data_IF_578964856510
#
_entry.id   IF_578964856510
#
_cell.length_a   1.000
_cell.length_b   1.000
_cell.length_c   1.000
_cell.angle_alpha   90.00
_cell.angle_beta   90.00
_cell.angle_gamma   90.00
#
_symmetry.space_group_name_H-M   'P 1'
#
loop_
_entity.id
_entity.type
_entity.pdbx_description
1 polymer ?
#
# COMPACT_ATOMS: atom_id res chain seq x y z
N UNK A 1 -8.68 20.62 -21.77
CA UNK A 1 -9.49 19.35 -20.10
C UNK A 1 -11.15 20.04 -19.95
N UNK A 2 -11.86 19.44 -19.39
CA UNK A 2 -13.09 19.69 -18.83
C UNK A 2 -13.11 19.69 -17.74
N UNK A 3 -13.35 20.79 -16.78
CA UNK A 3 -13.39 21.11 -14.98
C UNK A 3 -14.59 20.78 -14.92
N UNK A 4 -14.50 19.84 -13.70
CA UNK A 4 -15.85 19.20 -12.97
C UNK A 4 -15.84 19.40 -11.15
N UNK A 5 -16.83 19.89 -11.20
CA UNK A 5 -16.92 20.35 -9.62
C UNK A 5 -16.54 18.52 -8.49
N UNK A 6 -16.10 18.66 -7.62
CA UNK A 6 -15.80 17.26 -7.39
C UNK A 6 -15.90 17.56 -5.60
N UNK A 7 -16.72 16.15 -5.07
CA UNK A 7 -16.51 16.09 -3.24
C UNK A 7 -16.30 15.30 -2.57
N UNK A 8 -15.35 15.28 -1.71
CA UNK A 8 -15.17 14.39 -1.02
C UNK A 8 -15.45 12.94 -0.51
N UNK A 9 -15.15 11.99 -0.89
CA UNK A 9 -16.09 10.98 -0.02
C UNK A 9 -15.16 10.37 0.93
N UNK A 10 -14.07 9.94 0.91
CA UNK A 10 -13.25 10.23 2.17
C UNK A 10 -11.81 9.76 1.94
N UNK A 11 -10.81 10.21 2.93
CA UNK A 11 -9.86 10.85 2.97
C UNK A 11 -8.72 9.64 3.77
N UNK A 12 -7.75 8.74 3.55
CA UNK A 12 -6.80 8.21 4.41
C UNK A 12 -5.56 8.43 4.22
N UNK A 13 -5.03 9.50 5.34
CA UNK A 13 -3.92 9.99 6.04
C UNK A 13 -3.04 9.54 6.10
N UNK A 14 -2.95 7.99 6.65
CA UNK A 14 -1.71 7.00 6.44
C UNK A 14 -1.75 6.43 5.16
N UNK A 15 -1.87 6.34 3.66
CA UNK A 15 -2.49 5.65 2.78
C UNK A 15 -2.01 6.80 1.72
N UNK A 16 -2.17 8.26 2.32
CA UNK A 16 -2.15 9.16 1.21
C UNK A 16 -3.26 9.16 0.09
N UNK A 17 -4.51 8.47 0.60
CA UNK A 17 -5.50 8.36 -0.61
C UNK A 17 -6.79 9.04 -0.13
N UNK A 18 -7.17 9.28 -1.07
CA UNK A 18 -8.30 10.74 -1.27
C UNK A 18 -9.37 9.95 -2.29
N UNK A 19 -10.45 9.81 -1.87
CA UNK A 19 -11.57 9.37 -2.52
C UNK A 19 -12.55 10.67 -3.28
N UNK A 20 -12.77 10.89 -4.69
CA UNK A 20 -13.61 12.39 -4.84
C UNK A 20 -14.80 11.66 -5.69
N UNK A 21 -15.52 12.37 -5.67
CA UNK A 21 -16.71 12.17 -6.74
C UNK A 21 -16.89 13.54 -7.11
N UNK A 22 -17.37 13.29 -8.21
CA UNK A 22 -17.40 14.33 -9.74
C UNK A 22 -19.26 13.76 -10.23
N UNK A 23 -20.13 15.01 -10.08
CA UNK A 23 -21.95 15.06 -10.70
C UNK A 23 -21.17 15.09 -11.96
N UNK A 24 -21.72 14.84 -13.34
CA UNK A 24 -21.43 14.84 -14.74
C UNK A 24 -22.41 13.70 -15.82
N UNK A 25 -23.06 14.38 -16.07
CA UNK A 25 -24.23 13.21 -17.22
C UNK A 25 -23.12 13.00 -18.24
N UNK A 26 -21.95 13.71 -18.18
CA UNK A 26 -20.83 12.41 -19.92
C UNK A 26 -20.46 10.97 -18.81
N UNK A 27 -20.63 10.18 -19.69
CA UNK A 27 -19.73 8.91 -19.78
C UNK A 27 -18.23 9.14 -19.46
N UNK A 28 -17.93 8.74 -18.45
CA UNK A 28 -16.26 8.71 -18.18
C UNK A 28 -15.72 7.49 -18.54
N UNK A 29 -14.54 7.16 -18.96
CA UNK A 29 -14.02 5.93 -19.44
C UNK A 29 -13.18 5.77 -18.05
N UNK A 30 -12.87 4.47 -17.14
CA UNK A 30 -13.04 3.85 -16.13
C UNK A 30 -11.40 3.21 -17.24
N UNK A 31 -10.49 3.10 -16.20
CA UNK A 31 -8.98 2.23 -16.18
C UNK A 31 -9.34 0.84 -15.59
N UNK A 32 -9.23 0.08 -16.50
CA UNK A 32 -8.53 -1.23 -15.80
C UNK A 32 -8.03 -1.45 -14.46
N UNK A 33 -8.65 -2.14 -13.64
CA UNK A 33 -7.50 -2.25 -12.65
C UNK A 33 -6.98 -3.93 -13.13
N UNK A 34 -5.01 -4.06 -13.11
CA UNK A 34 -4.62 -5.25 -13.09
C UNK A 34 -4.04 -5.65 -11.61
N UNK A 35 -3.73 -6.39 -11.42
CA UNK A 35 -3.58 -7.41 -10.22
C UNK A 35 -2.42 -7.38 -9.59
N UNK A 36 -2.05 -6.22 -9.09
CA UNK A 36 -0.77 -5.59 -8.47
C UNK A 36 0.33 -6.62 -7.88
N UNK A 37 -0.52 -7.77 -7.17
CA UNK A 37 0.56 -9.10 -6.59
C UNK A 37 0.79 -10.04 -8.23
N UNK A 38 0.63 -9.90 -9.20
CA UNK A 38 1.03 -10.51 -10.17
C UNK A 38 2.49 -9.62 -10.80
N UNK A 39 2.18 -8.93 -10.90
CA UNK A 39 3.21 -7.83 -11.08
C UNK A 39 5.21 -8.20 -10.95
N UNK A 40 6.13 -8.09 -11.86
CA UNK A 40 7.48 -8.99 -11.29
C UNK A 40 8.35 -7.08 -11.36
N UNK A 41 9.72 -7.42 -11.08
CA UNK A 41 10.73 -6.42 -11.65
C UNK A 41 11.24 -6.81 -12.66
N UNK A 42 11.52 -5.69 -13.46
CA UNK A 42 11.81 -5.81 -14.56
C UNK A 42 10.44 -5.66 -15.40
N UNK A 43 9.13 -5.69 -14.91
CA UNK A 43 8.11 -5.10 -16.16
C UNK A 43 7.57 -3.77 -15.94
N UNK A 44 8.04 -3.50 -17.84
CA UNK A 44 7.72 -2.51 -18.32
C UNK A 44 6.31 -1.80 -17.83
N UNK A 45 6.14 -0.38 -17.39
CA UNK A 45 5.55 0.65 -16.71
C UNK A 45 5.42 1.78 -17.46
N UNK A 46 4.60 2.58 -17.51
CA UNK A 46 4.31 4.15 -17.87
C UNK A 46 3.59 4.56 -16.27
N UNK A 47 4.45 5.73 -16.00
CA UNK A 47 4.01 6.53 -15.52
C UNK A 47 3.31 8.03 -16.18
N UNK A 48 1.91 8.08 -15.75
CA UNK A 48 1.25 9.43 -15.71
C UNK A 48 0.87 10.23 -15.49
N UNK A 49 0.90 11.57 -15.36
CA UNK A 49 0.73 12.48 -15.07
C UNK A 49 1.13 13.93 -15.27
N UNK A 50 0.51 14.81 -14.32
CA UNK A 50 0.48 16.62 -14.80
C UNK A 50 2.06 17.18 -14.57
N UNK A 51 2.73 16.97 -14.50
CA UNK A 51 4.42 17.21 -13.64
C UNK A 51 4.02 18.55 -13.82
N UNK A 52 4.28 19.19 -12.73
CA UNK A 52 4.33 21.15 -12.77
C UNK A 52 3.03 22.10 -13.08
N UNK A 53 1.83 21.30 -13.41
CA UNK A 53 1.00 21.82 -14.02
C UNK A 53 0.96 22.32 -15.64
N UNK A 54 2.31 21.39 -16.46
CA UNK A 54 2.37 22.27 -17.75
C UNK A 54 1.46 20.95 -18.92
N UNK A 55 0.55 20.14 -18.44
CA UNK A 55 0.32 19.57 -19.24
C UNK A 55 0.60 17.90 -19.09
N UNK A 56 -0.71 16.83 -19.34
CA UNK A 56 -0.51 15.45 -19.68
C UNK A 56 1.38 15.16 -19.61
N UNK A 57 2.05 14.50 -19.12
CA UNK A 57 3.46 13.84 -19.73
C UNK A 57 3.21 12.50 -19.12
N UNK A 58 3.86 11.50 -20.12
CA UNK A 58 4.15 9.65 -19.46
C UNK A 58 5.81 9.93 -19.83
N UNK A 59 5.51 8.95 -18.12
CA UNK A 59 7.31 8.51 -18.32
C UNK A 59 7.68 7.06 -18.47
N UNK A 60 8.34 6.75 -19.45
CA UNK A 60 8.57 5.27 -19.22
C UNK A 60 9.56 4.23 -18.22
N UNK A 61 9.29 3.49 -17.32
CA UNK A 61 10.27 3.10 -17.12
C UNK A 61 10.02 1.30 -16.82
N UNK A 62 10.60 0.74 -15.79
CA UNK A 62 10.41 -0.59 -14.83
C UNK A 62 9.95 -0.69 -13.68
N UNK A 63 9.45 -1.94 -12.95
CA UNK A 63 9.09 -1.96 -11.67
C UNK A 63 10.59 -2.83 -11.25
N UNK A 64 11.18 -1.80 -10.37
CA UNK A 64 12.87 -2.00 -10.30
C UNK A 64 12.49 -3.15 -8.44
N UNK A 65 11.63 -3.04 -7.77
CA UNK A 65 11.06 -3.65 -6.45
C UNK A 65 9.89 -3.53 -6.46
N UNK A 66 9.25 -4.56 -5.72
CA UNK A 66 7.80 -4.61 -4.82
C UNK A 66 7.91 -4.79 -3.41
N UNK A 67 7.06 -4.01 -2.23
CA UNK A 67 7.06 -4.64 -1.34
C UNK A 67 7.83 -3.40 -0.34
N UNK A 68 8.36 -2.50 -0.81
CA UNK A 68 8.90 -0.99 -0.21
C UNK A 68 8.01 -0.71 0.96
N UNK A 69 8.67 -0.33 2.63
CA UNK A 69 7.75 0.13 3.20
C UNK A 69 8.20 1.62 3.55
N UNK A 70 9.70 2.08 3.00
CA UNK A 70 9.82 3.58 2.96
C UNK A 70 9.05 4.03 4.00
N UNK A 71 9.41 3.33 5.38
CA UNK A 71 8.94 4.04 6.88
C UNK A 71 7.55 4.08 6.62
N UNK A 72 6.38 3.70 6.21
CA UNK A 72 5.38 3.01 6.28
C UNK A 72 5.04 1.70 6.23
N UNK A 73 4.89 1.06 7.37
CA UNK A 73 4.81 -0.45 6.88
C UNK A 73 3.19 -0.65 6.36
N UNK A 74 2.46 0.10 6.56
CA UNK A 74 1.00 0.27 5.51
C UNK A 74 1.54 0.13 3.91
N UNK A 75 2.16 0.55 3.47
CA UNK A 75 2.10 0.94 2.05
C UNK A 75 2.75 -0.32 1.47
N UNK A 76 3.74 -1.48 1.20
CA UNK A 76 3.77 -2.46 0.19
C UNK A 76 4.65 -1.12 -1.15
N UNK A 77 4.95 -0.18 -0.61
CA UNK A 77 5.08 0.28 -2.23
C UNK A 77 5.77 -0.39 -3.59
N UNK A 78 5.20 -0.31 -4.95
CA UNK A 78 6.17 -0.81 -5.63
C UNK A 78 7.36 0.52 -6.00
N UNK A 79 8.47 0.00 -6.29
CA UNK A 79 9.44 0.92 -6.77
C UNK A 79 9.74 0.66 -8.37
N UNK A 80 9.75 2.33 -9.09
CA UNK A 80 9.65 2.18 -10.12
C UNK A 80 11.06 3.27 -10.67
N UNK A 81 11.72 2.91 -11.66
CA UNK A 81 12.92 4.05 -12.62
C UNK A 81 11.87 5.36 -13.33
N UNK A 82 10.53 4.99 -13.87
CA UNK A 82 9.66 5.51 -14.24
C UNK A 82 9.81 6.80 -13.91
N UNK A 83 10.54 8.29 -14.93
CA UNK A 83 10.27 9.28 -13.83
C UNK A 83 9.01 10.29 -13.10
N UNK A 84 9.16 10.04 -11.78
CA UNK A 84 7.98 10.79 -11.15
C UNK A 84 8.78 12.20 -10.41
N UNK A 85 7.87 13.29 -10.86
CA UNK A 85 8.04 14.85 -10.19
C UNK A 85 7.00 14.98 -9.92
N UNK A 86 7.08 16.28 -8.93
CA UNK A 86 6.31 17.22 -8.52
C UNK A 86 4.82 16.87 -9.68
N UNK A 87 3.32 17.11 -9.65
CA UNK A 87 2.92 17.22 -10.26
C UNK A 87 2.45 15.76 -10.83
N UNK A 88 3.10 14.48 -10.98
CA UNK A 88 3.06 13.20 -11.07
C UNK A 88 1.98 12.24 -9.89
N UNK A 89 2.14 12.83 -8.90
CA UNK A 89 1.71 12.59 -7.45
C UNK A 89 -0.27 12.03 -7.87
N UNK A 90 -0.60 11.04 -7.40
CA UNK A 90 -2.06 10.99 -8.11
C UNK A 90 -2.09 10.03 -9.39
N UNK A 91 -1.66 9.95 -10.40
CA UNK A 91 -1.83 9.90 -11.51
C UNK A 91 -1.45 8.53 -11.59
N UNK A 92 -1.47 7.51 -12.50
CA UNK A 92 -1.52 6.58 -13.06
C UNK A 92 -0.24 6.05 -12.84
N UNK A 93 0.15 4.53 -12.41
CA UNK A 93 1.10 3.83 -12.71
C UNK A 93 0.30 2.53 -13.74
N UNK A 94 0.64 2.35 -14.74
CA UNK A 94 0.28 1.25 -15.92
C UNK A 94 1.22 0.60 -16.20
N UNK A 95 0.51 -0.63 -16.60
CA UNK A 95 1.48 -1.83 -17.60
C UNK A 95 1.14 -1.67 -19.03
N UNK A 96 2.06 -2.63 -19.87
CA UNK A 96 1.94 -2.61 -21.24
C UNK A 96 0.57 -2.80 -21.94
N UNK A 97 -0.39 -3.52 -21.05
CA UNK A 97 -1.82 -3.50 -21.58
C UNK A 97 -2.60 -2.13 -21.61
N UNK A 98 -2.34 -0.96 -20.79
CA UNK A 98 -3.17 0.12 -20.27
C UNK A 98 -3.27 0.08 -19.22
N UNK A 99 -3.53 -1.38 -18.01
CA UNK A 99 -3.94 -1.39 -16.79
C UNK A 99 -3.17 -0.75 -15.81
N UNK A 100 -4.28 -0.13 -15.03
CA UNK A 100 -3.31 0.55 -13.41
C UNK A 100 -3.05 -0.88 -12.93
N UNK A 101 -1.89 -0.77 -12.60
CA UNK A 101 -0.84 -1.54 -11.55
C UNK A 101 -0.40 -0.81 -10.50
N UNK A 102 -0.86 0.63 -9.88
CA UNK A 102 -0.61 1.54 -8.95
C UNK A 102 -0.78 3.02 -9.43
N UNK A 103 -0.84 3.68 -8.17
CA UNK A 103 -0.82 5.21 -8.34
C UNK A 103 0.43 5.94 -7.57
N UNK A 104 1.29 6.87 -8.56
CA UNK A 104 2.04 7.27 -8.46
C UNK A 104 1.74 8.20 -7.28
N UNK A 105 3.01 8.12 -6.01
CA UNK A 105 3.20 8.78 -5.16
C UNK A 105 4.28 9.55 -4.85
N UNK A 106 5.33 9.28 -4.48
CA UNK A 106 6.42 10.18 -3.52
C UNK A 106 7.51 9.49 -4.64
N UNK A 107 8.53 10.13 -4.71
CA UNK A 107 10.56 9.81 -4.80
C UNK A 107 11.29 9.68 -3.73
N UNK A 108 12.21 8.51 -3.79
CA UNK A 108 13.13 9.51 -2.80
C UNK A 108 14.37 9.88 -3.63
N UNK A 109 14.31 11.09 -2.60
CA UNK A 109 15.63 12.14 -3.09
C UNK A 109 15.65 12.82 -1.82
N UNK A 110 17.34 13.42 -1.52
CA UNK A 110 17.81 14.44 -0.98
C UNK A 110 17.53 15.39 -1.29
N UNK A 111 17.22 16.11 -2.55
CA UNK A 111 17.86 17.04 -2.94
C UNK A 111 16.31 17.71 -3.43
N UNK A 112 14.71 17.18 -3.43
CA UNK A 112 13.35 17.16 -3.86
C UNK A 112 13.82 16.69 -5.53
N UNK A 113 14.58 16.82 -6.02
CA UNK A 113 14.06 16.37 -7.44
C UNK A 113 14.57 14.63 -7.84
N UNK A 114 14.41 14.49 -8.55
CA UNK A 114 13.87 12.32 -9.07
C UNK A 114 15.16 12.20 -9.52
N UNK A 115 15.54 10.61 -8.68
CA UNK A 115 16.91 10.61 -8.75
C UNK A 115 16.80 9.20 -9.05
N UNK A 116 15.76 8.30 -9.99
CA UNK A 116 15.76 7.23 -10.58
C UNK A 116 14.79 6.33 -9.71
N UNK A 117 14.44 6.78 -8.54
CA UNK A 117 13.57 6.19 -7.63
C UNK A 117 12.49 6.88 -7.40
N UNK A 118 11.39 6.41 -7.94
CA UNK A 118 10.12 6.75 -7.65
C UNK A 118 9.07 5.61 -7.13
N UNK A 119 8.07 6.11 -6.35
CA UNK A 119 7.40 4.69 -5.87
C UNK A 119 5.65 5.19 -6.16
N UNK A 120 5.07 3.80 -5.99
CA UNK A 120 3.55 3.83 -6.54
C UNK A 120 2.99 3.52 -5.47
N UNK A 121 1.61 3.28 -4.75
CA UNK A 121 0.86 2.76 -4.20
C UNK A 121 0.36 1.61 -5.06
N UNK A 122 0.42 0.24 -4.54
CA UNK A 122 -0.12 -0.79 -5.59
C UNK A 122 -1.82 -0.96 -5.51
N UNK A 123 -2.21 -1.26 -6.77
CA UNK A 123 -3.87 -1.27 -7.43
C UNK A 123 -4.47 -1.95 -6.35
N UNK A 124 -4.31 -3.25 -6.22
CA UNK A 124 -4.72 -4.30 -5.20
C UNK A 124 -4.92 -3.72 -3.50
N UNK A 125 -3.99 -2.68 -2.97
CA UNK A 125 -3.92 -1.98 -1.38
C UNK A 125 -5.23 -0.78 -1.86
N UNK A 126 -5.05 -0.06 -3.36
CA UNK A 126 -5.77 1.15 -3.93
C UNK A 126 -7.26 0.61 -3.67
N UNK A 127 -7.76 -0.20 -4.16
CA UNK A 127 -9.25 -0.76 -4.43
C UNK A 127 -9.55 -1.31 -2.87
N UNK A 128 -8.79 -1.42 -2.40
CA UNK A 128 -9.35 -2.02 -0.85
C UNK A 128 -9.47 -0.60 0.22
N UNK A 129 -8.64 -0.18 0.13
CA UNK A 129 -8.65 1.60 0.84
C UNK A 129 -10.13 2.21 0.07
N UNK A 130 -9.82 2.37 -1.19
CA UNK A 130 -11.19 2.99 -2.09
C UNK A 130 -12.80 2.63 -1.66
N UNK A 131 -13.08 1.61 -1.57
CA UNK A 131 -13.87 0.53 -0.75
C UNK A 131 -14.33 0.63 0.37
N UNK A 132 -13.67 0.47 1.62
CA UNK A 132 -13.64 1.40 3.02
C UNK A 132 -13.19 2.86 3.10
N UNK A 133 -13.52 3.61 2.30
CA UNK A 133 -13.51 4.95 2.07
C UNK A 133 -14.74 5.22 1.31
N UNK A 134 -15.58 4.67 0.45
CA UNK A 134 -16.69 4.98 -0.18
C UNK A 134 -17.80 3.85 0.58
N UNK A 135 -17.84 2.90 1.41
CA UNK A 135 -18.74 2.46 2.07
C UNK A 135 -18.87 3.45 3.51
N UNK A 136 -17.45 4.02 4.08
CA UNK A 136 -17.57 3.93 5.37
C UNK A 136 -17.35 5.45 5.95
N UNK A 137 -16.97 5.89 4.57
CA UNK A 137 -16.07 7.43 4.91
C UNK A 137 -14.62 7.78 5.30
N UNK A 138 -13.91 6.07 5.61
CA UNK A 138 -12.97 6.31 6.63
C UNK A 138 -12.28 4.57 6.63
N UNK A 139 -11.47 5.10 6.63
CA UNK A 139 -10.67 3.39 7.29
C UNK A 139 -10.65 3.04 8.66
N UNK A 140 -11.64 1.91 8.67
CA UNK A 140 -11.86 0.75 9.80
C UNK A 140 -10.59 0.13 10.04
N UNK A 141 -9.75 0.72 11.14
CA UNK A 141 -9.07 -0.16 12.08
C UNK A 141 -8.96 -1.80 12.81
N UNK A 142 -9.12 -2.46 12.51
CA UNK A 142 -8.70 -3.90 13.70
C UNK A 142 -7.90 -3.14 15.01
N UNK A 143 -8.66 -3.79 16.13
CA UNK A 143 -7.72 -3.39 17.25
C UNK A 143 -7.90 -5.04 18.23
N UNK A 144 -6.70 -5.69 17.90
CA UNK A 144 -6.22 -6.52 18.78
C UNK A 144 -5.34 -6.80 19.79
N UNK A 145 -5.63 -5.69 20.77
CA UNK A 145 -4.56 -5.14 21.96
C UNK A 145 -3.60 -4.56 22.02
N UNK A 146 -3.16 -4.32 23.20
CA UNK A 146 -1.92 -3.41 23.05
C UNK A 146 -0.98 -3.99 23.22
N UNK A 147 0.28 -4.57 22.62
CA UNK A 147 1.08 -5.10 22.45
C UNK A 147 2.56 -4.45 21.94
N UNK A 148 3.99 -4.91 22.45
CA UNK A 148 5.28 -4.62 21.51
C UNK A 148 6.14 -5.83 20.83
N UNK A 149 6.15 -6.04 19.63
CA UNK A 149 7.11 -6.62 19.02
C UNK A 149 8.61 -6.05 18.47
N UNK A 150 9.71 -7.32 18.56
CA UNK A 150 10.76 -7.08 18.17
C UNK A 150 10.95 -7.71 16.94
N UNK A 151 11.61 -7.09 15.78
CA UNK A 151 12.17 -8.23 14.94
C UNK A 151 13.33 -8.63 15.20
N UNK A 152 13.29 -10.78 14.86
CA UNK A 152 14.34 -11.06 15.02
C UNK A 152 14.20 -12.00 13.67
N UNK A 153 15.40 -12.76 13.31
CA UNK A 153 15.86 -13.96 12.91
C UNK A 153 15.48 -15.47 13.36
N UNK A 154 15.13 -16.24 13.17
CA UNK A 154 14.84 -17.65 13.83
C UNK A 154 15.50 -18.73 12.52
N UNK A 155 16.69 -19.50 13.13
CA UNK A 155 16.83 -20.74 12.42
C UNK A 155 15.80 -21.47 12.42
N UNK A 156 14.74 -22.22 11.73
CA UNK A 156 14.20 -22.80 11.16
C UNK A 156 14.02 -23.80 10.10
N UNK A 157 14.80 -25.30 10.74
CA UNK A 157 15.09 -26.60 9.71
C UNK A 157 16.30 -26.13 8.92
N UNK A 158 17.07 -25.26 8.82
CA UNK A 158 18.27 -24.75 8.52
C UNK A 158 18.11 -23.67 7.72
N UNK A 159 16.76 -23.35 7.64
CA UNK A 159 16.47 -21.88 6.88
C UNK A 159 16.71 -20.70 8.25
N UNK A 160 16.51 -19.70 7.66
CA UNK A 160 16.90 -18.33 8.30
C UNK A 160 15.63 -17.67 8.00
N UNK A 161 14.46 -17.71 8.42
CA UNK A 161 13.17 -16.69 8.19
C UNK A 161 12.97 -15.34 9.56
N UNK A 162 12.65 -14.35 8.50
CA UNK A 162 12.40 -13.50 9.42
C UNK A 162 10.96 -13.71 10.51
N UNK A 163 10.83 -13.05 12.06
CA UNK A 163 9.94 -13.37 12.87
C UNK A 163 9.63 -12.07 13.68
N UNK A 164 8.43 -12.04 14.74
CA UNK A 164 8.29 -11.22 15.51
C UNK A 164 8.37 -11.62 16.66
N UNK A 165 9.20 -11.03 17.57
CA UNK A 165 9.00 -11.82 19.14
C UNK A 165 8.06 -10.91 20.00
N UNK A 166 7.29 -11.00 20.51
CA UNK A 166 6.29 -10.61 21.67
C UNK A 166 7.14 -10.10 22.88
N UNK A 167 7.50 -8.99 22.93
CA UNK A 167 8.49 -8.17 24.27
C UNK A 167 7.37 -7.65 25.38
N UNK A 168 6.07 -7.45 25.30
CA UNK A 168 4.89 -6.44 25.97
C UNK A 168 3.69 -7.37 25.51
N UNK A 169 2.66 -7.67 26.28
CA UNK A 169 1.29 -7.73 25.64
C UNK A 169 0.53 -7.45 27.15
N UNK A 170 -0.41 -6.31 26.83
CA UNK A 170 -1.36 -6.21 28.06
C UNK A 170 -2.22 -7.36 28.62
N UNK A 171 -2.77 -7.94 29.18
CA UNK A 171 -3.32 -9.00 29.37
C UNK A 171 -4.90 -8.96 29.50
N UNK A 172 -5.06 -8.34 28.27
CA UNK A 172 -6.73 -7.76 27.83
C UNK A 172 -6.65 -7.79 26.56
N UNK A 173 -7.54 -8.03 25.81
CA UNK A 173 -7.56 -7.27 24.17
C UNK A 173 -7.50 -9.23 23.28
N UNK A 174 -7.75 -9.23 22.53
CA UNK A 174 -8.12 -10.45 21.37
C UNK A 174 -6.94 -11.22 21.46
N UNK A 175 -5.72 -10.61 21.34
CA UNK A 175 -4.64 -11.67 21.48
C UNK A 175 -4.16 -12.34 22.35
N UNK A 176 -4.61 -11.53 23.72
CA UNK A 176 -4.31 -12.17 24.74
C UNK A 176 -5.30 -13.18 24.77
N UNK A 177 -5.99 -12.82 25.24
CA UNK A 177 -7.69 -14.10 25.03
C UNK A 177 -7.35 -15.58 24.39
N UNK A 178 -6.68 -15.14 22.79
CA UNK A 178 -6.12 -16.05 22.19
C UNK A 178 -5.23 -17.05 22.48
N UNK A 179 -4.56 -16.64 23.48
CA UNK A 179 -3.36 -17.24 24.11
C UNK A 179 -1.98 -16.39 23.85
N UNK A 180 -1.62 -15.66 23.28
CA UNK A 180 -0.31 -14.67 22.83
C UNK A 180 0.08 -14.11 24.32
N UNK A 181 1.19 -14.60 24.24
CA UNK A 181 2.08 -14.45 25.97
C UNK A 181 3.27 -13.45 25.70
N UNK A 182 3.98 -13.06 26.73
CA UNK A 182 5.29 -12.29 26.57
C UNK A 182 6.47 -13.54 26.11
N UNK A 183 7.53 -13.10 24.91
CA UNK A 183 8.63 -14.18 24.81
C UNK A 183 7.35 -15.19 23.80
N UNK A 184 6.51 -14.70 23.38
CA UNK A 184 5.96 -15.91 22.08
C UNK A 184 6.66 -15.22 20.82
N UNK A 185 6.84 -16.30 20.03
CA UNK A 185 7.74 -15.82 18.56
C UNK A 185 6.54 -16.36 17.26
N UNK A 186 6.22 -15.10 16.53
CA UNK A 186 5.34 -15.01 15.49
C UNK A 186 6.02 -15.51 13.98
N UNK A 187 5.79 -16.70 14.38
CA UNK A 187 6.79 -17.17 12.96
C UNK A 187 6.18 -16.78 11.06
N UNK A 188 4.83 -17.01 11.70
CA UNK A 188 3.89 -16.94 10.30
C UNK A 188 2.50 -16.13 10.74
N UNK A 189 2.32 -15.29 9.75
CA UNK A 189 0.96 -14.47 9.97
C UNK A 189 -0.01 -15.06 8.51
N UNK A 190 -1.25 -15.43 8.40
CA UNK A 190 -1.88 -15.88 7.02
C UNK A 190 -0.51 -16.35 6.02
N UNK A 191 -0.05 -17.50 6.17
CA UNK A 191 0.62 -18.04 5.87
C UNK A 191 1.94 -17.70 5.05
N UNK A 192 2.30 -16.15 5.32
CA UNK A 192 3.52 -14.92 5.28
C UNK A 192 4.31 -15.29 6.68
N UNK A 193 5.43 -14.83 5.83
CA UNK A 193 6.91 -14.23 7.04
C UNK A 193 6.24 -13.44 8.26
N UNK A 194 6.39 -13.61 9.87
CA UNK A 194 6.35 -13.28 10.50
C UNK A 194 6.86 -11.88 10.83
N UNK A 195 6.37 -10.82 9.82
CA UNK A 195 6.79 -9.70 9.60
C UNK A 195 6.10 -8.88 10.31
N UNK A 196 6.70 -7.63 10.78
CA UNK A 196 5.67 -6.17 11.28
C UNK A 196 4.56 -5.53 9.99
N UNK A 197 5.80 -5.63 8.54
CA UNK A 197 4.95 -5.60 7.31
C UNK A 197 3.32 -6.55 7.06
N UNK A 198 3.77 -7.59 7.22
CA UNK A 198 2.23 -8.69 6.73
C UNK A 198 1.20 -8.78 8.17
N UNK A 199 2.10 -7.99 9.43
CA UNK A 199 0.76 -8.26 10.25
C UNK A 199 0.44 -6.53 10.81
N UNK A 200 0.73 -6.04 9.72
CA UNK A 200 -0.16 -4.50 9.68
C UNK A 200 -0.73 -4.74 8.69
N UNK A 201 -0.46 -5.87 7.87
CA UNK A 201 -1.22 -5.64 6.45
C UNK A 201 -2.15 -6.51 6.77
N UNK A 202 -2.08 -7.48 7.46
CA UNK A 202 -3.07 -8.58 8.20
C UNK A 202 -4.24 -7.59 8.94
N UNK A 203 -4.16 -7.01 9.77
CA UNK A 203 -4.61 -5.88 10.86
C UNK A 203 -5.51 -4.96 9.91
N UNK A 204 -4.99 -4.48 9.18
CA UNK A 204 -5.73 -3.45 8.19
C UNK A 204 -6.90 -4.28 7.15
N UNK A 205 -6.69 -4.86 6.69
CA UNK A 205 -7.76 -6.04 6.10
C UNK A 205 -8.39 -7.40 6.25
N UNK A 206 -8.24 -7.38 7.67
CA UNK A 206 -8.94 -8.81 7.71
C UNK A 206 -10.42 -8.29 8.11
N UNK A 207 -10.59 -6.99 8.05
CA UNK A 207 -12.10 -6.63 8.41
C UNK A 207 -12.32 -6.75 10.21
N UNK A 208 -13.82 -6.04 10.28
CA UNK A 208 -14.12 -6.08 11.87
C UNK A 208 -14.32 -8.32 11.72
N UNK A 209 -13.66 -8.65 13.25
CA UNK A 209 -14.59 -9.99 13.27
C UNK A 209 -14.00 -11.27 12.46
N UNK A 210 -13.13 -10.95 11.45
CA UNK A 210 -12.40 -11.77 11.14
C UNK A 210 -11.00 -12.59 12.24
N UNK A 211 -11.03 -13.69 11.37
CA UNK A 211 -9.50 -14.12 12.55
C UNK A 211 -8.16 -13.71 11.19
N UNK A 212 -7.40 -13.60 12.22
CA UNK A 212 -6.03 -13.47 11.37
C UNK A 212 -5.42 -14.83 12.09
N UNK A 213 -4.67 -15.41 10.99
CA UNK A 213 -3.75 -16.94 11.47
C UNK A 213 -2.18 -16.40 11.26
#
# INVERSE_FOLDING_TARGET
>A
GKNYSASIIGIDNNTDIAVLKIITDNKLNSIEIADSENIKVGDRVLAIGNPYGIGISVSNGIISATGRDYGNPYLQLIQTDAAINPGNSGGALINENGNLVGINSKIFSKTGAYQGIGFAIPSNLIVQIVSELIQYGKIRTTWIGNFRVVRIRVNLNNKIVNALKVIEIDNFGPLYEKGVRENDIILEINEEEGTWGNLTKSLRFAGLGNDIQ
#
